data_IF_066701102340
#
_entry.id   IF_066701102340
#
_cell.length_a   1.000
_cell.length_b   1.000
_cell.length_c   1.000
_cell.angle_alpha   90.00
_cell.angle_beta   90.00
_cell.angle_gamma   90.00
#
_symmetry.space_group_name_H-M   'P 1'
#
loop_
_entity.id
_entity.type
_entity.pdbx_description
1 polymer ?
#
# COMPACT_ATOMS: atom_id res chain seq x y z
N UNK A 1 19.40 22.04 16.91
CA UNK A 1 19.05 22.65 16.10
C UNK A 1 17.62 22.07 15.50
N UNK A 2 16.59 21.64 15.42
CA UNK A 2 15.77 20.87 14.66
C UNK A 2 14.40 20.83 14.82
N UNK A 3 14.05 22.39 14.09
CA UNK A 3 13.06 22.65 13.90
C UNK A 3 12.01 23.12 12.33
N UNK A 4 13.44 22.56 11.58
CA UNK A 4 12.94 23.43 10.04
C UNK A 4 12.05 22.09 9.65
N UNK A 5 12.28 21.12 9.61
CA UNK A 5 11.56 19.66 9.14
C UNK A 5 10.26 19.65 9.22
N UNK A 6 9.93 19.93 10.08
CA UNK A 6 8.69 19.13 10.68
C UNK A 6 7.55 20.30 10.16
N UNK A 7 8.01 21.86 9.83
CA UNK A 7 7.02 22.67 9.28
C UNK A 7 6.81 22.49 7.28
N UNK A 8 7.67 21.41 6.79
CA UNK A 8 7.98 21.28 5.87
C UNK A 8 7.01 20.46 5.48
N UNK A 9 6.96 19.12 6.01
CA UNK A 9 5.81 18.15 5.70
C UNK A 9 4.58 18.59 5.64
N UNK A 10 4.64 18.81 7.36
CA UNK A 10 2.66 19.76 7.86
C UNK A 10 2.42 20.06 6.64
N UNK A 11 2.99 21.63 6.02
CA UNK A 11 2.43 22.38 5.34
C UNK A 11 2.25 21.64 3.88
N UNK A 12 3.16 20.43 3.80
CA UNK A 12 2.37 20.24 2.07
C UNK A 12 1.31 18.91 2.58
N UNK A 13 0.70 18.59 3.62
CA UNK A 13 0.16 17.42 3.88
C UNK A 13 -1.06 18.75 4.10
N UNK A 14 -1.04 19.81 4.77
CA UNK A 14 -2.00 20.95 4.46
C UNK A 14 -2.22 21.79 3.47
N UNK A 15 -1.79 20.86 1.54
CA UNK A 15 -2.23 21.55 0.76
C UNK A 15 -3.64 21.34 0.53
N UNK A 16 -4.42 22.13 -0.29
CA UNK A 16 -5.67 22.22 -0.45
C UNK A 16 -5.73 20.67 -1.63
N UNK A 17 -6.82 20.06 -1.28
CA UNK A 17 -6.94 19.38 -2.60
C UNK A 17 -7.14 19.92 -3.90
N UNK A 18 -6.72 19.53 -5.15
CA UNK A 18 -6.74 20.24 -6.86
C UNK A 18 -5.62 21.33 -6.76
N UNK A 19 -4.89 21.55 -6.08
CA UNK A 19 -4.00 22.44 -5.64
C UNK A 19 -2.62 21.54 -6.78
N UNK A 20 -2.48 20.12 -6.56
CA UNK A 20 -1.66 19.13 -7.44
C UNK A 20 -2.18 18.33 -7.09
N UNK A 21 -2.28 17.40 -8.87
CA UNK A 21 -3.18 16.12 -9.09
C UNK A 21 -1.96 15.15 -7.48
N UNK A 22 -3.37 14.07 -7.16
CA UNK A 22 -3.37 12.84 -6.10
C UNK A 22 -1.77 12.56 -6.36
N UNK A 23 -1.49 12.11 -7.57
CA UNK A 23 -0.13 11.14 -8.15
C UNK A 23 0.94 12.08 -8.01
N UNK A 24 1.01 13.36 -8.40
CA UNK A 24 2.64 14.21 -8.08
C UNK A 24 2.31 14.63 -6.78
N UNK A 25 1.00 14.49 -5.81
CA UNK A 25 1.31 14.30 -4.50
C UNK A 25 1.73 13.69 -3.58
N UNK A 26 1.35 12.36 -4.08
CA UNK A 26 2.26 11.11 -3.27
C UNK A 26 3.51 11.38 -3.86
N UNK A 27 3.94 11.42 -5.08
CA UNK A 27 5.65 11.20 -5.52
C UNK A 27 6.19 12.46 -5.11
N UNK A 28 5.42 13.72 -4.38
CA UNK A 28 6.11 14.61 -3.81
C UNK A 28 5.97 14.17 -2.32
N UNK A 29 5.68 13.40 -1.66
CA UNK A 29 6.03 12.49 -0.48
C UNK A 29 7.60 11.84 -0.06
N UNK A 30 8.01 11.70 -0.79
CA UNK A 30 9.63 11.18 -1.36
C UNK A 30 10.39 11.91 -0.77
N UNK A 31 10.59 13.31 -0.74
CA UNK A 31 10.98 13.95 -0.42
C UNK A 31 11.65 13.58 1.37
N UNK A 32 10.89 13.13 2.27
CA UNK A 32 10.45 13.04 3.54
C UNK A 32 11.53 11.50 3.58
N UNK A 33 11.78 10.72 2.93
CA UNK A 33 12.15 9.40 2.90
C UNK A 33 10.92 7.90 3.02
N UNK A 34 11.26 7.09 3.21
CA UNK A 34 10.88 5.41 3.22
C UNK A 34 10.34 5.46 4.35
N UNK A 35 10.42 5.84 5.48
CA UNK A 35 9.52 5.74 6.58
C UNK A 35 8.07 6.51 6.76
N UNK A 36 7.90 7.81 6.36
CA UNK A 36 6.69 8.58 5.75
C UNK A 36 5.81 7.51 4.53
N UNK A 37 6.50 7.02 3.45
CA UNK A 37 6.11 6.68 2.22
C UNK A 37 5.50 4.66 2.71
N UNK A 38 6.30 4.98 3.93
CA UNK A 38 5.32 3.31 4.25
C UNK A 38 4.14 3.63 5.50
N UNK A 39 4.27 4.56 6.54
CA UNK A 39 3.09 5.50 7.07
C UNK A 39 2.14 5.61 6.11
N UNK A 40 2.50 6.32 5.19
CA UNK A 40 1.34 6.27 4.38
C UNK A 40 0.32 5.52 3.47
N UNK A 41 1.64 4.72 3.30
CA UNK A 41 0.88 2.79 2.47
C UNK A 41 0.13 2.18 3.52
N UNK A 42 0.37 2.12 5.00
CA UNK A 42 -0.14 1.66 6.43
C UNK A 42 -1.18 2.31 6.21
N UNK A 43 -1.36 3.46 6.54
CA UNK A 43 -3.04 4.38 6.69
C UNK A 43 -4.15 4.01 5.67
N UNK A 44 -3.34 3.97 4.37
CA UNK A 44 -4.41 3.78 3.22
C UNK A 44 -4.65 1.89 2.95
N UNK A 45 -3.67 1.08 3.54
CA UNK A 45 -4.00 -0.07 3.64
C UNK A 45 -4.72 -0.76 5.02
N UNK A 46 -4.65 0.20 5.73
CA UNK A 46 -5.60 0.02 7.19
C UNK A 46 -7.42 -0.09 6.71
N UNK A 47 -7.27 1.32 5.56
CA UNK A 47 -8.93 1.21 5.33
C UNK A 47 -9.43 0.17 4.85
N UNK A 48 -8.61 -0.53 3.88
CA UNK A 48 -8.72 -1.83 3.25
C UNK A 48 -8.98 -2.82 3.87
N UNK A 49 -8.69 -3.23 5.23
CA UNK A 49 -8.83 -3.99 6.31
C UNK A 49 -10.54 -4.71 6.42
N UNK A 50 -11.34 -3.38 6.70
CA UNK A 50 -12.77 -3.80 6.83
C UNK A 50 -13.21 -4.36 5.82
N UNK A 51 -12.77 -3.95 4.61
CA UNK A 51 -13.38 -4.65 2.90
C UNK A 51 -13.10 -5.99 2.67
N UNK A 52 -12.02 -6.68 2.62
CA UNK A 52 -10.77 -7.30 3.36
C UNK A 52 -12.46 -8.53 3.83
N UNK A 53 -12.35 -8.06 5.40
CA UNK A 53 -12.98 -8.91 6.20
C UNK A 53 -14.16 -9.49 5.67
N UNK A 54 -15.17 -7.99 5.30
CA UNK A 54 -16.55 -8.52 4.90
C UNK A 54 -16.19 -9.42 3.49
N UNK A 55 -15.79 -9.88 2.92
CA UNK A 55 -15.14 -10.46 1.91
C UNK A 55 -16.21 -10.39 0.81
N UNK A 56 -15.47 -10.60 -0.28
CA UNK A 56 -16.86 -10.82 -1.38
C UNK A 56 -17.76 -12.55 -1.46
N UNK A 57 -18.68 -12.36 -2.48
CA UNK A 57 -19.76 -12.88 -1.90
C UNK A 57 -19.61 -14.41 -1.44
N UNK A 58 -21.11 -14.93 -1.14
CA UNK A 58 -21.55 -15.86 -0.24
C UNK A 58 -20.59 -17.16 -1.03
N UNK A 59 -19.42 -17.00 -1.98
CA UNK A 59 -19.13 -18.45 -2.47
C UNK A 59 -18.31 -19.35 -1.31
N UNK A 60 -18.24 -20.33 -1.08
CA UNK A 60 -17.54 -21.14 -0.41
C UNK A 60 -16.52 -21.18 -0.25
N UNK A 61 -15.96 -21.37 -1.80
CA UNK A 61 -14.98 -21.39 -2.26
C UNK A 61 -13.74 -20.58 -1.89
N UNK A 62 -14.57 -19.02 -2.85
CA UNK A 62 -13.69 -17.77 -2.05
C UNK A 62 -13.31 -17.86 -0.43
N UNK A 63 -14.65 -18.27 0.53
CA UNK A 63 -14.41 -17.81 1.77
C UNK A 63 -13.64 -18.70 2.22
N UNK A 64 -13.91 -19.99 1.83
CA UNK A 64 -12.82 -21.01 2.83
C UNK A 64 -11.48 -20.49 2.17
N UNK A 65 -11.00 -20.41 1.10
CA UNK A 65 -9.73 -19.79 0.62
C UNK A 65 -9.21 -18.35 1.01
N UNK A 66 -10.13 -17.29 0.91
CA UNK A 66 -9.50 -16.01 0.85
C UNK A 66 -10.15 -14.95 2.59
N UNK A 67 -11.60 -15.10 2.58
CA UNK A 67 -12.37 -14.40 3.46
C UNK A 67 -11.63 -14.69 4.95
N UNK A 68 -11.47 -15.81 4.84
CA UNK A 68 -10.88 -16.68 6.39
C UNK A 68 -9.76 -16.42 6.86
N UNK A 69 -9.20 -16.13 5.72
CA UNK A 69 -7.48 -15.50 6.04
C UNK A 69 -7.56 -14.31 6.81
N UNK A 70 -6.99 -14.53 8.16
CA UNK A 70 -5.80 -13.27 8.86
C UNK A 70 -5.20 -12.60 9.09
N UNK A 71 -4.56 -13.54 7.77
CA UNK A 71 -3.24 -13.33 7.64
C UNK A 71 -3.27 -11.43 6.72
N UNK A 72 -4.15 -10.93 5.86
CA UNK A 72 -3.53 -9.26 6.27
C UNK A 72 -3.71 -8.69 7.16
N UNK A 73 -4.67 -9.44 8.28
CA UNK A 73 -4.64 -8.18 9.79
C UNK A 73 -2.76 -8.44 10.64
N UNK A 74 -2.68 -9.80 10.59
CA UNK A 74 -1.23 -10.39 10.47
C UNK A 74 -0.49 -9.65 10.37
N UNK A 75 -0.10 -9.34 8.97
CA UNK A 75 0.45 -8.55 8.38
C UNK A 75 0.47 -6.97 8.75
N UNK A 76 -0.37 -6.64 8.95
CA UNK A 76 -0.28 -4.97 9.17
C UNK A 76 -0.17 -4.68 11.08
N UNK A 77 -0.14 -6.10 11.36
CA UNK A 77 0.33 -5.90 12.61
C UNK A 77 1.54 -6.07 12.36
N UNK A 78 2.52 -6.87 11.89
CA UNK A 78 3.83 -6.95 11.75
C UNK A 78 4.26 -5.53 11.09
N UNK A 79 3.63 -5.37 10.28
CA UNK A 79 4.07 -3.85 9.68
C UNK A 79 4.28 -2.45 10.50
N UNK A 80 2.84 -2.31 11.19
CA UNK A 80 3.14 -1.66 12.43
C UNK A 80 3.63 -1.67 13.72
N UNK A 81 4.40 -2.83 14.09
CA UNK A 81 5.47 -3.16 15.24
C UNK A 81 6.84 -2.86 13.82
N UNK A 82 7.11 -2.89 13.01
CA UNK A 82 8.56 -2.84 12.67
C UNK A 82 8.16 -1.26 11.92
N UNK A 83 7.76 -0.81 11.50
CA UNK A 83 7.43 1.25 11.54
C UNK A 83 7.86 1.72 13.37
N UNK A 84 7.44 0.98 14.19
CA UNK A 84 7.25 1.43 15.71
C UNK A 84 8.66 1.08 16.10
N UNK A 85 9.38 0.04 15.58
CA UNK A 85 10.61 -0.66 16.26
C UNK A 85 12.00 0.04 15.70
N UNK A 86 11.79 0.48 14.41
CA UNK A 86 12.50 1.74 13.38
C UNK A 86 13.24 0.43 12.34
N UNK A 87 12.75 -0.60 12.97
CA UNK A 87 13.56 -2.12 12.70
C UNK A 87 14.26 -1.56 10.79
N UNK A 88 15.29 -2.19 10.71
CA UNK A 88 15.68 -2.14 9.03
C UNK A 88 15.17 -2.36 8.16
N UNK A 89 15.11 -2.35 6.74
CA UNK A 89 14.56 -3.08 5.68
C UNK A 89 14.92 -4.43 5.57
N UNK A 90 14.11 -5.56 5.56
CA UNK A 90 14.12 -7.31 5.46
C UNK A 90 13.86 -8.09 6.91
N UNK A 91 13.18 -7.17 7.61
CA UNK A 91 12.34 -8.32 8.91
C UNK A 91 12.30 -9.68 8.27
N UNK A 92 12.76 -10.40 8.69
CA UNK A 92 12.04 -11.79 8.42
C UNK A 92 10.30 -12.58 8.57
N UNK A 93 10.16 -11.65 9.83
CA UNK A 93 8.84 -11.80 10.10
C UNK A 93 8.26 -10.95 8.63
N UNK A 94 8.27 -9.80 8.22
CA UNK A 94 7.49 -8.89 7.36
C UNK A 94 7.80 -10.22 6.42
N UNK A 95 9.18 -10.01 5.52
CA UNK A 95 9.38 -10.99 4.61
C UNK A 95 8.60 -12.04 4.35
N UNK A 96 8.53 -13.02 5.53
CA UNK A 96 7.20 -14.06 5.38
C UNK A 96 5.98 -13.48 5.42
N UNK A 97 5.55 -12.55 5.87
CA UNK A 97 4.14 -12.23 6.05
C UNK A 97 3.74 -11.71 4.38
N UNK A 98 4.55 -10.73 3.47
CA UNK A 98 4.57 -10.52 2.55
C UNK A 98 4.51 -11.61 1.54
N UNK A 99 5.37 -12.77 1.61
CA UNK A 99 5.32 -13.39 0.97
C UNK A 99 3.69 -14.45 0.59
N UNK A 100 3.26 -14.76 1.99
CA UNK A 100 2.52 -15.41 2.26
C UNK A 100 1.00 -14.40 1.76
N UNK A 101 1.02 -13.39 1.47
CA UNK A 101 -0.02 -12.81 1.13
C UNK A 101 0.51 -12.50 -0.49
N UNK A 102 1.45 -12.30 -1.15
CA UNK A 102 1.63 -12.41 -2.57
C UNK A 102 1.15 -13.57 -2.73
N UNK A 103 1.34 -14.76 -2.13
CA UNK A 103 0.94 -16.24 -2.91
C UNK A 103 -0.72 -16.29 -2.51
N UNK A 104 -1.33 -16.00 -1.60
CA UNK A 104 -2.87 -15.80 -1.36
C UNK A 104 -3.29 -14.83 -2.28
N UNK A 105 -3.02 -13.29 -2.83
CA UNK A 105 -3.23 -12.53 -3.97
C UNK A 105 -3.32 -13.05 -5.04
N UNK A 106 -2.30 -13.58 -5.34
CA UNK A 106 -1.86 -14.61 -7.14
C UNK A 106 -2.71 -15.55 -6.86
N UNK A 107 -3.27 -16.31 -6.14
CA UNK A 107 -4.58 -17.38 -6.05
C UNK A 107 -5.72 -17.20 -6.54
N UNK A 108 -5.97 -15.47 -5.81
CA UNK A 108 -7.19 -15.19 -5.77
C UNK A 108 -7.22 -13.99 -7.19
N UNK A 109 -6.14 -14.01 -8.09
CA UNK A 109 -6.68 -13.53 -9.17
C UNK A 109 -6.89 -14.89 -10.17
N UNK A 110 -6.28 -15.68 -9.97
CA UNK A 110 -6.56 -16.75 -10.90
C UNK A 110 -7.96 -17.48 -10.84
N UNK A 111 -8.51 -17.57 -9.50
CA UNK A 111 -9.93 -17.61 -9.09
C UNK A 111 -11.02 -16.70 -9.76
N UNK A 112 -10.74 -15.52 -9.50
CA UNK A 112 -11.61 -14.26 -10.57
C UNK A 112 -11.63 -14.52 -11.93
N UNK A 113 -10.35 -14.57 -12.66
CA UNK A 113 -10.17 -15.18 -14.01
C UNK A 113 -10.81 -16.41 -14.75
N UNK A 114 -10.82 -17.42 -13.81
CA UNK A 114 -11.05 -18.54 -13.75
C UNK A 114 -12.72 -18.70 -14.14
N UNK A 115 -13.60 -17.83 -13.05
CA UNK A 115 -15.12 -17.42 -12.98
C UNK A 115 -15.14 -16.24 -13.99
N UNK A 116 -15.95 -17.43 -15.05
CA UNK A 116 -16.33 -16.03 -16.29
C UNK A 116 -17.77 -15.62 -15.37
N UNK A 117 -17.48 -13.95 -15.37
CA UNK A 117 -18.31 -13.35 -14.27
C UNK A 117 -17.73 -13.20 -12.77
N UNK A 118 -16.90 -13.12 -12.41
CA UNK A 118 -16.51 -13.29 -11.03
C UNK A 118 -17.26 -11.23 -10.82
N UNK A 119 -17.93 -11.19 -9.94
CA UNK A 119 -18.76 -10.31 -9.99
C UNK A 119 -17.98 -8.97 -8.54
N UNK A 120 -18.44 -7.61 -8.98
CA UNK A 120 -17.57 -6.72 -8.58
C UNK A 120 -17.12 -6.79 -7.00
N UNK A 121 -18.08 -7.39 -6.34
CA UNK A 121 -17.18 -7.67 -5.22
C UNK A 121 -16.12 -8.49 -4.76
N UNK A 122 -15.63 -9.03 -5.65
CA UNK A 122 -14.55 -9.95 -5.65
C UNK A 122 -13.24 -9.07 -6.14
N UNK A 123 -13.65 -8.75 -7.30
CA UNK A 123 -12.38 -7.36 -8.06
C UNK A 123 -12.43 -6.79 -6.66
N UNK A 124 -12.95 -5.82 -6.26
CA UNK A 124 -13.38 -5.03 -4.71
C UNK A 124 -12.31 -5.68 -3.92
N UNK A 125 -12.59 -6.58 -3.40
CA UNK A 125 -11.98 -7.94 -2.12
C UNK A 125 -10.19 -8.15 -2.42
N UNK A 126 -9.88 -8.42 -3.70
CA UNK A 126 -9.20 -8.13 -4.13
C UNK A 126 -7.90 -7.47 -4.11
N UNK A 127 -8.64 -6.11 -4.92
CA UNK A 127 -8.05 -4.53 -4.29
C UNK A 127 -7.93 -4.34 -3.02
N UNK A 128 -8.65 -4.50 -2.04
CA UNK A 128 -8.29 -4.15 -0.89
C UNK A 128 -6.72 -5.05 -0.15
N UNK A 129 -6.71 -5.99 -0.94
CA UNK A 129 -5.58 -7.45 -0.46
C UNK A 129 -4.21 -6.84 -1.41
N UNK A 130 -4.44 -6.49 -2.55
CA UNK A 130 -3.39 -5.57 -2.91
C UNK A 130 -3.04 -4.19 -2.73
N UNK A 131 -4.10 -3.13 -2.25
CA UNK A 131 -3.41 -2.38 -1.27
C UNK A 131 -2.84 -2.56 -0.16
N UNK A 132 -2.70 -3.88 0.76
CA UNK A 132 -2.33 -4.08 1.80
C UNK A 132 -1.31 -4.81 1.25
N UNK A 133 -0.51 -5.72 0.21
CA UNK A 133 0.85 -5.82 -0.19
C UNK A 133 1.23 -5.21 -0.67
N UNK A 134 0.76 -4.20 -1.65
CA UNK A 134 1.80 -2.75 -1.37
C UNK A 134 2.32 -2.07 -0.69
N UNK A 135 1.42 -1.96 0.69
CA UNK A 135 2.28 -1.20 1.84
C UNK A 135 2.90 -2.39 2.42
N UNK A 136 3.06 -3.43 2.63
CA UNK A 136 4.20 -4.73 2.94
C UNK A 136 5.04 -4.12 2.44
N UNK A 137 5.15 -4.59 1.12
CA UNK A 137 6.56 -3.94 -0.32
C UNK A 137 6.85 -2.58 -0.40
N UNK A 138 6.32 -1.82 0.28
CA UNK A 138 6.66 -0.54 0.57
C UNK A 138 7.96 -0.96 1.80
N UNK A 139 7.91 -1.49 2.45
CA UNK A 139 8.89 -1.62 3.79
C UNK A 139 9.94 -2.54 3.37
N UNK A 140 9.77 -3.46 2.23
CA UNK A 140 10.73 -4.44 1.46
C UNK A 140 11.67 -3.86 0.62
N UNK A 141 10.92 -2.36 0.15
CA UNK A 141 12.13 -1.69 -1.02
C UNK A 141 12.96 -1.73 -0.49
N UNK A 142 13.98 -1.64 -1.86
CA UNK A 142 15.10 -1.60 -1.44
C UNK A 142 15.39 -1.16 -3.26
N UNK A 143 16.67 -0.21 -3.36
CA UNK A 143 17.30 0.22 -3.96
C UNK A 143 17.39 -0.60 -5.28
N UNK A 144 18.33 -1.73 -5.00
CA UNK A 144 19.07 -2.82 -5.65
C UNK A 144 18.11 -3.36 -6.23
N UNK A 145 16.63 -4.01 -5.56
CA UNK A 145 15.53 -4.84 -6.27
C UNK A 145 15.08 -3.77 -7.34
N UNK A 146 14.83 -2.58 -7.16
CA UNK A 146 13.93 -1.60 -7.74
C UNK A 146 14.43 -1.06 -9.34
N UNK A 147 15.84 -1.54 -9.34
CA UNK A 147 16.60 -1.07 -10.68
C UNK A 147 16.98 -2.15 -11.30
N UNK A 148 16.67 -3.34 -10.36
CA UNK A 148 17.21 -4.75 -10.95
C UNK A 148 16.37 -4.48 -12.92
N UNK A 149 17.19 -4.94 -13.67
CA UNK A 149 16.96 -4.77 -14.91
C UNK A 149 16.44 -3.88 -15.53
N UNK A 150 16.73 -2.84 -15.05
CA UNK A 150 16.70 -1.21 -15.56
C UNK A 150 17.60 -0.80 -16.73
N UNK A 151 17.54 -0.94 -17.83
CA UNK A 151 18.65 -0.49 -18.81
C UNK A 151 19.21 0.57 -18.61
N UNK A 152 18.48 1.70 -18.44
CA UNK A 152 18.67 3.19 -18.45
C UNK A 152 18.90 4.13 -16.93
N UNK A 153 20.19 4.70 -17.28
CA UNK A 153 21.04 5.47 -15.73
C UNK A 153 19.85 6.16 -15.49
N UNK A 154 19.49 7.44 -15.95
CA UNK A 154 18.64 8.26 -15.52
C UNK A 154 17.30 7.60 -15.18
N UNK A 155 16.65 6.65 -16.03
CA UNK A 155 15.90 6.26 -15.12
C UNK A 155 15.81 5.00 -13.71
N UNK A 156 16.98 4.23 -13.97
CA UNK A 156 17.53 4.00 -12.38
C UNK A 156 17.92 5.10 -11.12
N UNK A 157 18.39 6.36 -11.42
CA UNK A 157 18.75 7.31 -10.64
C UNK A 157 17.06 7.76 -10.53
N UNK A 158 16.20 8.42 -11.01
CA UNK A 158 14.94 8.63 -10.72
C UNK A 158 14.76 7.75 -9.57
N UNK A 159 14.25 6.08 -10.22
CA UNK A 159 14.08 5.48 -9.16
C UNK A 159 14.13 5.28 -7.73
N UNK A 160 16.03 5.36 -7.57
CA UNK A 160 16.69 5.63 -6.60
C UNK A 160 16.21 6.69 -5.36
N UNK A 161 15.46 7.30 -6.18
CA UNK A 161 15.38 8.95 -5.74
C UNK A 161 13.42 8.53 -4.93
N UNK A 162 12.77 7.91 -5.70
CA UNK A 162 11.41 8.01 -5.42
C UNK A 162 11.33 7.39 -4.34
N UNK A 163 12.24 6.46 -4.21
CA UNK A 163 12.08 4.95 -2.50
C UNK A 163 10.40 4.06 -2.95
N UNK A 164 10.18 4.01 -2.41
CA UNK A 164 9.07 3.30 -2.92
C UNK A 164 7.51 4.32 -2.89
N UNK A 165 7.45 5.24 -3.31
CA UNK A 165 6.71 6.06 -3.89
C UNK A 165 5.86 5.16 -4.85
N UNK A 166 6.46 4.28 -5.47
CA UNK A 166 5.41 3.71 -6.34
C UNK A 166 4.39 2.91 -5.87
N UNK A 167 4.95 1.65 -4.93
CA UNK A 167 4.30 0.83 -4.26
C UNK A 167 2.99 1.65 -3.13
N UNK A 168 3.84 3.03 -2.70
CA UNK A 168 2.49 3.57 -2.43
C UNK A 168 1.43 4.00 -3.51
N UNK A 169 1.78 4.62 -4.34
CA UNK A 169 1.12 4.55 -5.38
C UNK A 169 -0.22 3.42 -5.52
N UNK A 170 0.29 2.65 -6.07
CA UNK A 170 -0.38 1.44 -6.09
C UNK A 170 -0.98 0.88 -5.24
N UNK A 171 -0.96 1.06 -4.10
CA UNK A 171 -2.13 0.82 -2.89
C UNK A 171 -2.81 1.84 -2.41
N UNK A 172 -3.03 3.24 -3.08
CA UNK A 172 -3.66 3.89 -3.65
C UNK A 172 -4.70 3.76 -4.74
N UNK A 173 -3.86 3.20 -5.75
CA UNK A 173 -5.12 3.01 -7.00
C UNK A 173 -6.12 1.75 -6.79
N UNK A 174 -5.20 0.72 -6.19
CA UNK A 174 -6.17 -0.27 -5.61
C UNK A 174 -6.99 0.03 -4.42
N UNK A 175 -6.66 0.72 -3.51
CA UNK A 175 -7.89 1.18 -2.27
C UNK A 175 -8.65 2.24 -3.37
N UNK A 176 -8.48 2.80 -4.27
CA UNK A 176 -9.51 3.18 -5.27
C UNK A 176 -10.52 2.70 -6.04
N UNK A 177 -10.06 1.72 -6.12
CA UNK A 177 -10.91 0.27 -7.15
C UNK A 177 -11.58 -0.13 -5.84
N UNK A 178 -11.32 -0.80 -4.81
CA UNK A 178 -11.78 -1.15 -3.89
C UNK A 178 -13.11 -0.71 -3.36
N UNK A 179 -12.98 0.70 -3.16
CA UNK A 179 -13.87 1.74 -2.33
C UNK A 179 -13.85 2.88 -3.20
N UNK A 180 -14.54 2.81 -4.49
CA UNK A 180 -14.70 3.45 -5.31
C UNK A 180 -15.72 4.82 -5.37
N UNK A 181 -16.54 4.88 -3.75
CA UNK A 181 -17.09 6.14 -3.89
C UNK A 181 -16.06 6.99 -2.85
N UNK A 182 -14.85 6.60 -2.46
CA UNK A 182 -14.13 7.53 -1.96
C UNK A 182 -13.24 8.25 -2.98
N UNK A 183 -13.17 9.79 -2.67
CA UNK A 183 -12.43 10.83 -3.30
C UNK A 183 -11.09 10.92 -3.17
N UNK A 184 -10.33 11.44 -3.84
CA UNK A 184 -8.70 12.04 -3.41
C UNK A 184 -9.13 12.70 -2.34
N UNK A 185 -9.69 13.70 -2.24
CA UNK A 185 -10.17 14.42 -0.56
C UNK A 185 -9.82 13.00 0.17
N UNK A 186 -10.62 12.33 0.41
CA UNK A 186 -10.57 11.32 1.21
C UNK A 186 -8.93 10.12 1.85
N UNK A 187 -8.15 10.16 0.50
CA UNK A 187 -7.00 10.02 0.54
C UNK A 187 -5.96 10.30 0.64
N UNK A 188 -6.29 11.60 0.88
CA UNK A 188 -5.37 12.97 1.57
C UNK A 188 -5.42 12.98 2.91
N UNK A 189 -6.69 12.99 3.43
CA UNK A 189 -7.19 12.46 4.78
C UNK A 189 -6.55 11.36 5.61
N UNK A 190 -7.03 10.47 4.90
CA UNK A 190 -6.20 9.12 5.71
C UNK A 190 -4.35 9.02 5.70
N UNK A 191 -4.21 9.55 4.71
CA UNK A 191 -2.89 9.25 4.87
C UNK A 191 -2.25 10.85 5.72
N UNK A 192 -2.49 12.02 5.68
CA UNK A 192 -2.57 13.21 6.48
C UNK A 192 -2.80 12.49 7.80
N UNK A 193 -3.95 11.85 8.71
CA UNK A 193 -3.84 11.29 9.95
C UNK A 193 -2.96 9.97 10.12
N UNK A 194 -2.97 8.96 9.07
CA UNK A 194 -1.76 8.16 9.38
C UNK A 194 -0.71 8.67 9.84
N UNK A 195 0.16 10.31 9.21
CA UNK A 195 1.64 10.94 9.29
C UNK A 195 1.62 11.84 10.26
N UNK A 196 0.27 11.79 11.08
CA UNK A 196 0.28 12.68 12.48
C UNK A 196 1.15 11.95 13.97
#
# INVERSE_FOLDING_TARGET
MATGERDGLRTYLDEAPGVRPLQDWIWGLARWGKPVLVRAALAVAEACVDRWRRGAPRDEGWQRHFASSALPEEALVALRAWLERGAPPGDAGLVSCTAALRDLMGNAEFYDDEAMGGGAEREQAVASGRAILMALESSLWTVERAIEGVPDEAERQAIARSGPAPELWEAVRAYRHALPDRSETTVRELIRDGLR
#
